data_IF_726584580354
#
_entry.id   IF_726584580354
#
_cell.length_a   1.000
_cell.length_b   1.000
_cell.length_c   1.000
_cell.angle_alpha   90.00
_cell.angle_beta   90.00
_cell.angle_gamma   90.00
#
_symmetry.space_group_name_H-M   'P 1'
#
loop_
_entity.id
_entity.type
_entity.pdbx_description
1 polymer ?
#
# COMPACT_ATOMS: atom_id res chain seq x y z
N UNK A 1 13.71 35.19 -5.59
CA UNK A 1 13.13 33.69 -5.27
C UNK A 1 13.31 32.76 -6.39
N UNK A 2 14.24 31.63 -5.78
CA UNK A 2 14.78 30.82 -6.70
C UNK A 2 13.73 29.54 -6.38
N UNK A 3 12.91 29.13 -7.48
CA UNK A 3 12.16 28.11 -7.17
C UNK A 3 13.09 26.82 -7.00
N UNK A 4 13.22 26.30 -5.65
CA UNK A 4 13.72 25.13 -5.51
C UNK A 4 12.93 23.97 -6.47
N UNK A 5 14.04 23.36 -7.70
CA UNK A 5 13.62 22.77 -8.88
C UNK A 5 13.42 21.45 -8.20
N UNK A 6 11.97 21.34 -7.56
CA UNK A 6 12.03 19.88 -7.42
C UNK A 6 12.58 18.80 -7.39
N UNK A 7 13.49 18.05 -6.76
CA UNK A 7 14.14 16.54 -7.84
C UNK A 7 13.51 15.56 -7.70
N UNK A 8 13.00 15.42 -9.32
CA UNK A 8 12.37 14.27 -9.81
C UNK A 8 13.12 12.94 -9.71
N UNK A 9 11.97 12.01 -9.76
CA UNK A 9 12.79 10.65 -9.71
C UNK A 9 12.05 9.94 -10.77
N UNK A 10 12.60 8.73 -11.56
CA UNK A 10 11.97 7.59 -12.53
C UNK A 10 12.29 6.25 -11.47
N UNK A 11 11.39 5.44 -11.58
CA UNK A 11 11.98 3.90 -10.60
C UNK A 11 11.53 3.32 -11.40
N UNK A 12 12.57 2.44 -12.48
CA UNK A 12 12.11 1.88 -13.54
C UNK A 12 12.25 0.22 -12.80
N UNK A 13 11.13 -0.27 -12.90
CA UNK A 13 11.05 -1.78 -12.49
C UNK A 13 11.80 -3.01 -13.80
N UNK A 14 12.61 -3.38 -13.47
CA UNK A 14 13.19 -4.90 -14.38
C UNK A 14 12.40 -5.84 -13.95
N UNK A 15 12.93 -7.03 -14.61
CA UNK A 15 12.48 -8.32 -14.63
C UNK A 15 11.64 -9.22 -15.38
N UNK A 16 11.75 -10.33 -15.59
CA UNK A 16 10.59 -11.57 -15.94
C UNK A 16 8.97 -11.60 -15.51
N UNK A 17 8.40 -12.13 -16.59
CA UNK A 17 6.66 -11.76 -16.34
C UNK A 17 6.42 -13.00 -15.05
N UNK A 18 5.94 -12.32 -13.90
CA UNK A 18 5.35 -13.07 -12.90
C UNK A 18 6.28 -13.56 -11.93
N UNK A 19 7.66 -12.07 -11.68
CA UNK A 19 8.16 -11.92 -10.55
C UNK A 19 8.07 -10.66 -9.54
N UNK A 20 6.45 -10.84 -9.73
CA UNK A 20 5.98 -9.78 -8.80
C UNK A 20 6.13 -8.17 -9.30
N UNK A 21 6.85 -7.69 -9.98
CA UNK A 21 6.81 -6.35 -10.34
C UNK A 21 5.92 -5.27 -10.42
N UNK A 22 4.90 -5.28 -11.05
CA UNK A 22 3.77 -4.86 -10.71
C UNK A 22 3.32 -4.85 -9.19
N UNK A 23 3.31 -5.31 -8.78
CA UNK A 23 2.74 -5.42 -7.22
C UNK A 23 4.16 -4.73 -6.15
N UNK A 24 4.79 -4.93 -6.90
CA UNK A 24 6.30 -4.35 -5.86
C UNK A 24 6.16 -2.58 -6.72
N UNK A 25 5.96 -2.26 -7.46
CA UNK A 25 5.14 -0.74 -8.30
C UNK A 25 4.45 -0.51 -7.65
N UNK A 26 3.09 -0.69 -7.46
CA UNK A 26 2.19 -0.28 -7.10
C UNK A 26 2.52 -0.25 -5.30
N UNK A 27 3.27 -0.85 -4.72
CA UNK A 27 3.34 -0.76 -3.25
C UNK A 27 4.41 0.81 -3.00
N UNK A 28 5.55 0.83 -3.83
CA UNK A 28 6.29 1.70 -4.08
C UNK A 28 5.22 2.99 -3.90
N UNK A 29 4.77 3.26 -5.04
CA UNK A 29 3.57 4.32 -5.33
C UNK A 29 2.69 4.88 -3.90
N UNK A 30 2.20 3.43 -3.34
CA UNK A 30 1.24 3.55 -2.55
C UNK A 30 1.79 4.08 -1.24
N UNK A 31 3.06 3.97 -0.77
CA UNK A 31 4.13 4.22 0.31
C UNK A 31 4.31 5.22 -0.13
N UNK A 32 4.76 5.90 -0.91
CA UNK A 32 5.18 7.39 -1.18
C UNK A 32 3.82 8.18 -1.10
N UNK A 33 2.77 7.90 -2.10
CA UNK A 33 1.66 8.81 -1.94
C UNK A 33 1.19 8.92 -0.68
N UNK A 34 1.14 7.91 0.34
CA UNK A 34 0.65 7.89 2.13
C UNK A 34 1.82 8.65 2.82
N UNK A 35 3.16 8.97 2.10
CA UNK A 35 4.02 10.00 3.12
C UNK A 35 3.86 11.17 2.49
N UNK A 36 2.83 11.71 1.69
CA UNK A 36 2.75 12.91 0.70
C UNK A 36 3.56 12.96 0.00
N UNK A 37 3.98 12.26 -1.14
CA UNK A 37 4.53 12.55 -2.34
C UNK A 37 4.01 12.09 -3.34
N UNK A 38 3.79 12.61 -4.85
CA UNK A 38 3.23 12.56 -5.68
C UNK A 38 4.10 11.79 -6.44
N UNK A 39 3.41 10.07 -6.48
CA UNK A 39 4.24 9.17 -6.82
C UNK A 39 3.03 8.38 -7.81
N UNK A 40 3.24 8.16 -9.18
CA UNK A 40 2.30 7.17 -9.78
C UNK A 40 2.93 5.92 -10.84
N UNK A 41 2.06 5.03 -10.84
CA UNK A 41 2.80 4.08 -11.82
C UNK A 41 2.26 4.20 -12.98
N UNK A 42 3.48 3.90 -14.13
CA UNK A 42 3.18 3.94 -15.77
C UNK A 42 3.33 2.71 -16.07
N UNK A 43 2.43 1.52 -16.06
CA UNK A 43 2.46 0.47 -16.37
C UNK A 43 2.17 0.20 -18.25
N UNK A 44 3.11 -0.07 -19.24
CA UNK A 44 3.02 -0.71 -20.21
C UNK A 44 2.06 -1.41 -20.47
N UNK A 45 2.07 -2.29 -19.67
CA UNK A 45 0.86 -3.19 -19.90
C UNK A 45 -0.44 -2.88 -20.35
N UNK A 46 -0.87 -1.72 -19.32
CA UNK A 46 -1.72 -1.29 -19.91
C UNK A 46 -2.36 0.00 -21.48
N UNK A 47 -0.83 0.40 -21.62
CA UNK A 47 -0.74 0.84 -22.82
C UNK A 47 -1.00 -0.17 -23.82
N UNK A 48 -0.13 -1.41 -23.62
CA UNK A 48 -1.15 -2.52 -25.14
C UNK A 48 -2.19 -2.84 -25.07
N UNK A 49 -2.81 -2.83 -24.05
CA UNK A 49 -4.17 -3.33 -23.44
C UNK A 49 -5.26 -1.96 -24.38
N UNK A 50 -4.60 -0.63 -23.71
CA UNK A 50 -5.62 0.08 -24.83
C UNK A 50 -5.66 0.19 -26.16
N UNK A 51 -4.25 -0.18 -26.97
CA UNK A 51 -4.36 0.21 -28.09
C UNK A 51 -4.34 -0.81 -28.84
N UNK A 52 -3.76 -1.70 -28.59
CA UNK A 52 -3.39 -3.29 -29.14
C UNK A 52 -4.79 -4.19 -28.64
N UNK A 53 -5.59 -4.65 -27.69
CA UNK A 53 -6.44 -5.21 -27.06
C UNK A 53 -5.73 -6.10 -26.04
N UNK A 54 -6.39 -6.79 -25.46
CA UNK A 54 -6.31 -7.83 -24.41
C UNK A 54 -6.11 -8.89 -25.25
N UNK A 55 -5.80 -10.23 -24.94
CA UNK A 55 -5.69 -11.54 -25.01
C UNK A 55 -4.69 -11.62 -26.03
N UNK A 56 -3.26 -10.75 -26.64
CA UNK A 56 -2.48 -10.90 -27.52
C UNK A 56 -1.63 -12.71 -27.28
N UNK A 57 -1.79 -13.44 -28.26
CA UNK A 57 -1.31 -14.36 -28.45
C UNK A 57 0.16 -14.25 -27.60
N UNK A 58 0.77 -15.94 -27.18
CA UNK A 58 2.40 -15.69 -26.47
C UNK A 58 3.34 -15.76 -27.91
N UNK A 59 3.03 -15.89 -29.02
CA UNK A 59 3.77 -15.10 -30.14
C UNK A 59 4.16 -13.77 -30.04
N UNK A 60 2.97 -12.88 -29.79
CA UNK A 60 3.27 -11.65 -30.13
C UNK A 60 4.84 -10.89 -28.48
N UNK A 61 5.14 -11.79 -27.75
CA UNK A 61 5.90 -12.06 -27.25
C UNK A 61 7.48 -12.29 -27.78
N UNK A 62 7.54 -13.05 -28.61
CA UNK A 62 8.29 -13.42 -29.13
C UNK A 62 9.68 -12.95 -29.61
N UNK A 63 10.72 -12.33 -29.11
CA UNK A 63 11.71 -11.85 -29.48
C UNK A 63 12.01 -11.74 -30.60
N UNK A 64 11.78 -13.07 -31.93
CA UNK A 64 11.81 -13.14 -33.01
C UNK A 64 10.61 -12.59 -33.98
N UNK A 65 9.70 -12.10 -33.33
CA UNK A 65 8.77 -11.45 -34.08
C UNK A 65 8.64 -9.99 -34.41
N UNK A 66 9.00 -9.49 -35.58
CA UNK A 66 9.20 -8.12 -35.91
C UNK A 66 8.30 -7.23 -35.94
N UNK A 67 6.97 -7.61 -35.62
CA UNK A 67 5.40 -6.81 -36.05
C UNK A 67 5.49 -6.49 -34.30
N UNK A 68 5.66 -7.70 -33.44
CA UNK A 68 5.32 -7.48 -32.06
C UNK A 68 6.51 -6.92 -31.38
N UNK A 69 7.92 -7.04 -31.65
CA UNK A 69 8.86 -5.85 -31.40
C UNK A 69 8.53 -4.59 -31.69
N UNK A 70 7.70 -4.30 -32.39
CA UNK A 70 7.61 -2.51 -32.95
C UNK A 70 6.66 -2.16 -31.95
N UNK A 71 5.65 -3.01 -31.82
CA UNK A 71 4.33 -2.70 -31.41
C UNK A 71 4.65 -2.65 -29.99
N UNK A 72 5.34 -3.59 -29.14
CA UNK A 72 5.93 -3.55 -27.79
C UNK A 72 6.71 -1.70 -28.03
N UNK A 73 7.73 -2.19 -28.83
CA UNK A 73 8.45 -0.59 -28.47
C UNK A 73 7.32 0.98 -28.76
N UNK A 74 6.93 0.95 -29.49
CA UNK A 74 5.46 1.99 -29.68
C UNK A 74 4.89 2.12 -28.31
N UNK A 75 4.59 1.21 -27.35
CA UNK A 75 3.61 0.90 -26.57
C UNK A 75 4.29 1.51 -25.32
N UNK A 76 5.87 1.07 -25.36
CA UNK A 76 6.75 1.84 -24.06
C UNK A 76 7.11 2.92 -24.73
N UNK A 77 7.51 3.43 -25.48
CA UNK A 77 7.55 4.95 -25.68
C UNK A 77 6.67 5.88 -25.38
N UNK A 78 5.18 5.65 -25.89
CA UNK A 78 4.01 6.46 -25.09
C UNK A 78 3.72 6.51 -23.91
N UNK A 79 4.23 5.36 -22.91
CA UNK A 79 4.69 5.25 -21.50
C UNK A 79 5.31 6.02 -21.17
N UNK A 80 6.56 6.17 -21.70
CA UNK A 80 7.51 7.30 -21.57
C UNK A 80 7.47 8.93 -21.73
N UNK A 81 6.84 9.19 -22.73
CA UNK A 81 6.32 10.48 -23.36
C UNK A 81 5.31 10.78 -21.90
N UNK A 82 4.41 9.84 -22.12
CA UNK A 82 3.10 10.47 -20.75
C UNK A 82 3.72 10.69 -19.15
N UNK A 83 5.30 9.82 -19.25
CA UNK A 83 5.33 9.60 -17.87
C UNK A 83 6.36 10.90 -17.91
N UNK A 84 7.48 11.20 -18.88
CA UNK A 84 7.74 12.71 -18.62
C UNK A 84 7.13 13.79 -18.69
N UNK A 85 5.72 13.67 -19.58
CA UNK A 85 4.76 14.99 -19.38
C UNK A 85 4.28 15.32 -17.72
N UNK A 86 4.16 13.75 -17.41
CA UNK A 86 3.13 13.87 -15.93
C UNK A 86 4.58 14.65 -15.02
N UNK A 87 5.95 14.15 -14.86
CA UNK A 87 6.92 14.88 -14.06
C UNK A 87 6.97 16.39 -14.80
N UNK A 88 6.91 16.71 -15.53
CA UNK A 88 7.32 18.52 -15.86
C UNK A 88 5.78 19.18 -15.78
N UNK A 89 4.79 18.27 -15.63
CA UNK A 89 3.64 18.89 -14.68
C UNK A 89 3.69 18.92 -13.32
N UNK A 90 4.76 18.81 -12.72
CA UNK A 90 4.88 18.57 -10.85
C UNK A 90 4.86 17.50 -10.49
N UNK A 91 4.29 16.37 -11.39
CA UNK A 91 4.58 14.98 -10.40
C UNK A 91 6.02 14.59 -10.25
N UNK A 92 6.53 14.18 -8.87
CA UNK A 92 7.70 13.91 -8.28
C UNK A 92 8.53 12.51 -8.26
N UNK A 93 7.12 11.73 -8.32
CA UNK A 93 8.49 10.04 -8.62
C UNK A 93 7.56 9.44 -9.52
N UNK A 94 7.59 9.26 -10.85
CA UNK A 94 7.30 8.40 -11.80
C UNK A 94 7.70 6.43 -11.66
N UNK A 95 7.17 5.73 -11.77
CA UNK A 95 6.84 4.38 -11.45
C UNK A 95 7.01 3.76 -12.77
N UNK A 96 7.70 3.88 -13.69
CA UNK A 96 7.59 2.77 -14.87
C UNK A 96 7.79 1.36 -14.67
N UNK A 97 6.49 0.74 -14.67
CA UNK A 97 6.36 -0.82 -14.79
C UNK A 97 6.56 -1.49 -15.72
N UNK A 98 7.29 -2.22 -16.48
CA UNK A 98 7.43 -3.04 -17.91
C UNK A 98 8.51 -3.87 -17.33
N UNK A 99 8.59 -5.13 -18.27
CA UNK A 99 10.05 -6.27 -18.13
C UNK A 99 11.28 -5.27 -17.99
N UNK A 100 11.62 -4.33 -18.76
CA UNK A 100 13.06 -3.72 -19.12
C UNK A 100 13.81 -4.95 -19.32
N UNK A 101 13.59 -5.88 -19.89
CA UNK A 101 14.45 -7.09 -20.06
C UNK A 101 15.88 -7.04 -20.67
N UNK A 102 16.17 -6.13 -21.26
CA UNK A 102 17.45 -6.23 -22.00
C UNK A 102 17.96 -4.46 -21.72
N UNK A 103 19.29 -4.57 -22.01
CA UNK A 103 20.35 -3.31 -21.66
C UNK A 103 20.03 -2.24 -22.82
N UNK A 104 19.51 -2.65 -24.03
CA UNK A 104 19.25 -1.97 -25.04
C UNK A 104 17.85 -0.59 -24.71
N UNK A 105 17.04 -1.78 -23.92
CA UNK A 105 15.58 -1.16 -23.46
C UNK A 105 15.97 0.15 -22.33
N UNK A 106 16.78 -0.53 -21.53
CA UNK A 106 16.83 -0.05 -20.11
C UNK A 106 17.87 1.63 -20.50
N UNK A 107 18.84 1.53 -21.31
CA UNK A 107 19.52 2.52 -21.89
C UNK A 107 18.53 3.66 -22.65
N UNK A 108 17.81 3.15 -23.15
CA UNK A 108 16.50 4.31 -23.86
C UNK A 108 16.31 5.05 -22.53
N UNK A 109 15.57 4.34 -21.41
CA UNK A 109 15.10 5.22 -20.18
C UNK A 109 16.46 6.06 -19.58
N UNK A 110 17.48 5.35 -19.78
CA UNK A 110 18.38 5.90 -18.88
C UNK A 110 19.16 7.81 -19.55
N UNK A 111 18.43 7.28 -21.23
CA UNK A 111 18.96 8.15 -21.95
C UNK A 111 18.07 9.65 -21.65
N UNK A 112 16.39 8.90 -21.77
CA UNK A 112 15.10 9.77 -21.62
C UNK A 112 15.90 10.71 -20.32
N UNK A 113 16.11 9.89 -18.85
CA UNK A 113 16.71 10.35 -17.62
C UNK A 113 16.85 11.68 -17.87
N UNK A 114 18.27 11.26 -18.46
CA UNK A 114 19.10 12.37 -18.71
C UNK A 114 19.13 13.72 -19.24
N UNK A 115 18.37 13.61 -20.75
CA UNK A 115 17.86 14.29 -21.52
C UNK A 115 17.10 15.42 -20.48
N UNK A 116 16.27 14.80 -20.00
CA UNK A 116 15.04 15.39 -18.86
C UNK A 116 15.76 16.16 -17.20
N UNK A 117 17.27 15.45 -17.17
CA UNK A 117 17.59 15.79 -15.87
C UNK A 117 17.13 15.52 -14.81
N UNK A 118 16.30 14.27 -14.78
CA UNK A 118 15.69 12.95 -13.91
C UNK A 118 16.76 12.44 -13.40
N UNK A 119 16.67 11.96 -11.83
CA UNK A 119 17.07 10.77 -11.29
C UNK A 119 16.81 9.44 -11.98
N UNK A 120 17.66 8.06 -12.00
CA UNK A 120 16.64 7.07 -12.23
C UNK A 120 17.48 6.41 -11.15
N UNK A 121 16.48 5.34 -10.92
CA UNK A 121 16.87 3.79 -10.08
C UNK A 121 15.87 2.50 -11.02
N UNK A 122 16.99 2.01 -11.29
CA UNK A 122 16.09 0.54 -11.48
C UNK A 122 16.15 -0.61 -10.40
N UNK A 123 14.44 -1.31 -10.34
CA UNK A 123 14.03 -1.92 -9.33
C UNK A 123 14.21 -3.63 -10.48
N UNK A 124 14.91 -4.25 -9.96
CA UNK A 124 15.01 -5.88 -10.37
C UNK A 124 14.26 -6.77 -9.42
N UNK A 125 13.54 -7.07 -9.87
CA UNK A 125 13.02 -8.16 -9.16
C UNK A 125 13.08 -9.73 -9.96
N UNK A 126 14.00 -10.42 -9.46
CA UNK A 126 14.02 -12.28 -9.59
C UNK A 126 13.31 -13.22 -8.47
N UNK A 127 13.36 -14.33 -9.08
CA UNK A 127 12.78 -14.97 -8.41
C UNK A 127 12.73 -16.23 -9.14
N UNK A 128 13.24 -17.03 -8.98
CA UNK A 128 13.30 -18.71 -8.98
C UNK A 128 12.81 -19.48 -8.43
N UNK A 129 12.14 -19.29 -7.81
CA UNK A 129 11.23 -20.20 -7.35
C UNK A 129 10.09 -21.03 -7.54
N UNK A 130 10.34 -22.21 -8.19
CA UNK A 130 8.46 -22.18 -9.03
C UNK A 130 7.22 -22.39 -8.57
N UNK A 131 7.16 -22.34 -7.18
CA UNK A 131 5.79 -22.17 -6.59
C UNK A 131 5.33 -20.74 -6.57
N UNK A 132 6.64 -19.92 -5.94
CA UNK A 132 6.00 -18.42 -6.25
C UNK A 132 6.08 -18.43 -7.79
N UNK A 133 6.16 -18.60 -8.79
CA UNK A 133 5.98 -18.32 -10.22
C UNK A 133 4.64 -19.15 -10.52
N UNK A 134 4.37 -20.04 -10.16
CA UNK A 134 3.43 -20.58 -10.35
C UNK A 134 1.93 -20.11 -9.49
N UNK A 135 2.56 -19.82 -8.20
CA UNK A 135 1.30 -19.03 -7.32
C UNK A 135 1.06 -17.78 -7.97
N UNK A 136 2.09 -16.90 -8.48
CA UNK A 136 1.66 -15.72 -9.38
C UNK A 136 0.86 -15.90 -10.63
N UNK A 137 1.34 -16.66 -11.29
CA UNK A 137 0.51 -16.99 -12.96
C UNK A 137 -0.65 -17.14 -12.45
N UNK A 138 -1.13 -18.24 -11.62
CA UNK A 138 -2.46 -18.48 -11.48
C UNK A 138 -3.39 -17.20 -10.33
N UNK A 139 -2.70 -16.37 -9.56
CA UNK A 139 -3.41 -15.63 -8.90
C UNK A 139 -3.34 -14.01 -9.66
N UNK A 140 -2.37 -13.82 -10.31
CA UNK A 140 -2.79 -12.67 -11.27
C UNK A 140 -2.37 -12.12 -12.17
N UNK A 141 -2.21 -13.33 -13.20
CA UNK A 141 -2.40 -13.42 -14.77
C UNK A 141 -3.03 -13.82 -15.28
N UNK A 142 -4.39 -14.88 -14.28
CA UNK A 142 -5.42 -15.54 -14.97
C UNK A 142 -6.62 -14.76 -14.88
N UNK A 143 -6.29 -13.81 -13.48
CA UNK A 143 -7.73 -12.83 -13.56
C UNK A 143 -6.78 -11.22 -14.04
N UNK A 144 -6.14 -11.47 -14.50
CA UNK A 144 -6.22 -10.04 -15.97
C UNK A 144 -7.00 -10.11 -16.71
N UNK A 145 -7.05 -8.75 -17.58
CA UNK A 145 -7.58 -9.02 -18.43
C UNK A 145 -7.34 -9.62 -20.05
N UNK A 146 -5.96 -10.21 -19.67
CA UNK A 146 -5.72 -10.95 -21.17
C UNK A 146 -6.25 -12.09 -21.12
N UNK A 147 -6.95 -12.76 -20.08
CA UNK A 147 -6.76 -14.09 -19.94
C UNK A 147 -8.77 -14.23 -19.16
N UNK A 148 -8.84 -13.25 -19.05
CA UNK A 148 -10.19 -12.71 -18.91
C UNK A 148 -11.58 -14.18 -19.68
N UNK A 149 -12.09 -15.02 -19.10
CA UNK A 149 -13.03 -16.27 -20.21
C UNK A 149 -12.24 -17.07 -20.65
N UNK A 150 -10.51 -17.22 -20.45
CA UNK A 150 -10.16 -18.49 -21.05
C UNK A 150 -9.59 -19.44 -20.15
N UNK A 151 -9.93 -20.61 -20.65
CA UNK A 151 -9.41 -21.70 -19.67
C UNK A 151 -8.25 -21.91 -18.41
N UNK A 152 -8.21 -21.97 -17.52
CA UNK A 152 -7.30 -22.09 -16.40
C UNK A 152 -6.00 -22.40 -17.16
N UNK A 153 -5.97 -23.80 -17.63
CA UNK A 153 -4.87 -24.79 -18.17
C UNK A 153 -4.43 -24.05 -19.43
N UNK A 154 -5.24 -23.64 -20.54
CA UNK A 154 -5.26 -22.87 -21.53
C UNK A 154 -4.13 -21.53 -21.10
N UNK A 155 -4.50 -20.65 -20.08
CA UNK A 155 -3.86 -19.47 -20.05
C UNK A 155 -2.77 -19.86 -19.25
N UNK A 156 -2.33 -20.78 -17.88
CA UNK A 156 -1.54 -21.17 -17.63
C UNK A 156 -0.19 -22.04 -18.64
N UNK A 157 -0.46 -22.52 -19.57
CA UNK A 157 0.01 -22.85 -20.68
C UNK A 157 0.73 -22.01 -21.73
N UNK A 158 -0.05 -20.73 -22.24
CA UNK A 158 0.56 -19.79 -22.89
C UNK A 158 0.59 -18.95 -22.03
N UNK A 159 0.90 -18.62 -20.72
CA UNK A 159 1.68 -17.47 -20.07
C UNK A 159 2.75 -18.11 -19.74
N UNK A 160 3.36 -19.63 -19.56
CA UNK A 160 4.24 -20.12 -19.62
C UNK A 160 5.37 -19.92 -20.60
N UNK A 161 4.35 -19.80 -21.92
CA UNK A 161 5.60 -19.64 -23.55
C UNK A 161 6.24 -18.23 -23.39
N UNK A 162 4.92 -17.28 -22.99
CA UNK A 162 5.49 -15.70 -22.68
C UNK A 162 6.95 -15.99 -21.94
N UNK A 163 6.38 -16.17 -20.89
CA UNK A 163 7.91 -16.37 -19.75
C UNK A 163 9.15 -17.16 -20.26
N UNK A 164 9.22 -17.91 -21.25
CA UNK A 164 9.93 -18.56 -22.20
C UNK A 164 10.25 -17.51 -23.48
N UNK A 165 9.98 -17.19 -23.85
CA UNK A 165 10.47 -16.05 -24.63
C UNK A 165 10.94 -14.31 -24.16
N UNK A 166 10.35 -14.00 -23.20
CA UNK A 166 11.48 -13.42 -22.08
C UNK A 166 12.60 -14.30 -21.62
N UNK A 167 12.99 -15.02 -21.57
CA UNK A 167 13.80 -15.94 -20.95
C UNK A 167 14.98 -15.52 -22.08
N UNK A 168 15.13 -15.94 -23.16
CA UNK A 168 15.65 -15.75 -24.47
C UNK A 168 16.69 -14.60 -24.37
N UNK A 169 16.00 -13.77 -24.17
CA UNK A 169 16.24 -12.37 -24.28
C UNK A 169 16.59 -11.43 -22.81
N UNK A 170 16.57 -11.83 -22.01
CA UNK A 170 16.58 -11.36 -20.24
C UNK A 170 17.96 -11.58 -20.27
N UNK A 171 18.55 -9.72 -19.98
CA UNK A 171 19.87 -9.31 -19.61
C UNK A 171 19.88 -9.11 -18.25
N UNK A 172 20.29 -9.31 -17.46
CA UNK A 172 20.26 -9.20 -15.46
C UNK A 172 20.83 -7.76 -16.01
N UNK A 173 20.53 -6.43 -14.81
CA UNK A 173 21.29 -5.51 -14.42
C UNK A 173 22.79 -5.71 -14.14
N UNK A 174 23.70 -5.04 -14.75
CA UNK A 174 25.26 -4.98 -14.31
C UNK A 174 25.41 -3.95 -13.72
N UNK A 175 26.42 -3.35 -13.05
CA UNK A 175 26.91 -3.05 -11.88
C UNK A 175 27.52 -1.25 -12.90
N UNK A 176 27.53 -1.31 -14.41
CA UNK A 176 27.91 -0.34 -15.25
C UNK A 176 26.41 0.42 -15.38
N UNK A 177 25.42 -0.08 -14.94
CA UNK A 177 23.91 0.51 -15.82
C UNK A 177 23.50 1.78 -14.30
N UNK A 178 24.64 2.11 -13.57
CA UNK A 178 23.91 3.30 -12.59
C UNK A 178 23.14 2.85 -11.21
N UNK A 179 22.28 3.44 -10.89
CA UNK A 179 22.00 3.12 -9.31
C UNK A 179 20.90 2.22 -9.72
N UNK A 180 20.69 1.30 -8.80
CA UNK A 180 19.69 -0.15 -8.89
C UNK A 180 19.79 -0.67 -7.56
N UNK A 181 18.78 -1.50 -7.46
CA UNK A 181 18.34 -2.51 -6.31
C UNK A 181 18.05 -3.98 -7.04
N UNK A 182 18.60 -4.80 -6.52
CA UNK A 182 17.78 -6.50 -7.07
C UNK A 182 17.41 -6.84 -5.69
N UNK A 183 15.82 -7.10 -6.04
CA UNK A 183 15.02 -7.91 -5.24
C UNK A 183 15.15 -9.59 -5.34
N UNK A 184 15.69 -10.70 -4.95
CA UNK A 184 16.27 -11.62 -5.10
C UNK A 184 15.29 -12.17 -4.26
N UNK A 185 14.30 -13.50 -4.63
CA UNK A 185 13.33 -14.45 -3.84
C UNK A 185 12.90 -14.06 -2.99
N UNK A 186 11.65 -12.59 -3.55
CA UNK A 186 10.92 -12.06 -2.77
C UNK A 186 10.91 -11.36 -1.69
N UNK A 187 12.67 -11.12 -1.28
CA UNK A 187 13.30 -10.01 -0.97
C UNK A 187 14.24 -10.88 0.35
N UNK A 188 14.38 -11.99 -0.24
CA UNK A 188 15.37 -12.77 0.84
C UNK A 188 16.50 -11.80 0.65
N UNK A 189 17.66 -11.67 -0.16
CA UNK A 189 18.55 -10.88 -0.30
C UNK A 189 18.13 -9.57 -1.56
N UNK A 190 18.90 -8.44 -0.57
CA UNK A 190 18.63 -7.03 -1.42
C UNK A 190 20.26 -7.07 -1.84
N UNK A 191 20.14 -6.72 -3.38
CA UNK A 191 21.40 -5.92 -3.73
C UNK A 191 21.41 -4.71 -4.04
N UNK A 192 22.32 -3.78 -4.22
CA UNK A 192 22.26 -2.04 -4.44
C UNK A 192 23.35 -1.89 -5.26
N UNK A 193 23.58 -1.00 -5.98
CA UNK A 193 25.03 -0.48 -6.38
C UNK A 193 24.34 1.17 -6.75
N UNK A 194 25.14 2.34 -6.43
CA UNK A 194 25.09 3.53 -5.88
C UNK A 194 24.10 4.59 -6.08
N UNK A 195 23.57 3.54 -4.84
CA UNK A 195 22.00 4.57 -4.43
C UNK A 195 22.54 5.76 -3.36
N UNK A 196 22.52 6.57 -4.22
CA UNK A 196 22.36 8.33 -3.47
C UNK A 196 20.87 9.00 -3.39
N UNK A 197 20.70 9.55 -2.20
CA UNK A 197 20.09 10.64 -2.41
C UNK A 197 18.59 10.13 -1.45
N UNK A 198 17.71 10.75 -0.55
CA UNK A 198 16.73 10.68 0.29
C UNK A 198 15.73 9.68 -0.04
N UNK A 199 15.32 10.45 -1.54
CA UNK A 199 13.82 9.29 -1.92
C UNK A 199 14.85 7.68 -2.32
N UNK A 200 15.46 7.55 -3.13
CA UNK A 200 16.38 6.63 -3.20
C UNK A 200 16.63 5.57 -2.07
N UNK A 201 17.24 5.96 -1.36
CA UNK A 201 17.25 5.64 0.09
C UNK A 201 16.32 5.08 0.59
N UNK A 202 14.96 5.78 1.12
CA UNK A 202 13.47 5.66 1.03
C UNK A 202 12.83 4.39 0.59
N UNK A 203 13.11 4.71 -0.76
CA UNK A 203 12.31 3.20 -1.56
C UNK A 203 13.56 1.79 -1.02
N UNK A 204 14.74 1.61 -1.18
CA UNK A 204 15.63 1.20 -0.75
C UNK A 204 15.44 0.11 0.61
N UNK A 205 15.59 1.54 1.73
CA UNK A 205 14.50 1.09 3.03
C UNK A 205 13.30 0.35 3.18
N UNK A 206 12.45 0.60 2.34
CA UNK A 206 11.16 0.17 1.96
C UNK A 206 11.13 -1.11 1.44
N UNK A 207 11.93 -1.48 -0.13
CA UNK A 207 12.29 -2.74 -0.29
C UNK A 207 12.79 -3.66 0.69
N UNK A 208 13.80 -3.13 1.30
CA UNK A 208 14.32 -4.09 2.50
C UNK A 208 13.37 -4.76 3.59
N UNK A 209 11.57 -4.06 3.57
CA UNK A 209 11.25 -4.57 4.81
C UNK A 209 9.85 -5.23 4.38
N UNK A 210 9.91 -4.93 2.78
CA UNK A 210 8.42 -5.46 2.25
C UNK A 210 8.14 -7.32 2.21
N UNK A 211 7.07 -7.81 2.70
CA UNK A 211 6.66 -9.32 2.48
C UNK A 211 5.55 -9.42 1.04
N UNK A 212 5.87 -9.86 0.33
CA UNK A 212 5.35 -10.21 -0.83
C UNK A 212 4.75 -11.24 -0.62
N UNK A 213 4.13 -12.14 0.60
CA UNK A 213 3.30 -13.27 0.25
C UNK A 213 1.69 -12.94 0.81
N UNK A 214 1.03 -13.41 1.01
CA UNK A 214 -0.32 -13.15 1.32
C UNK A 214 -0.49 -13.12 2.95
N UNK A 215 -1.20 -12.18 3.39
CA UNK A 215 -1.61 -11.62 5.02
C UNK A 215 -2.80 -11.57 5.46
N UNK A 216 -2.71 -11.82 6.51
CA UNK A 216 -4.33 -10.66 7.21
C UNK A 216 -4.05 -9.85 7.95
N UNK A 217 -4.89 -8.86 7.74
CA UNK A 217 -4.25 -7.26 9.03
C UNK A 217 -5.94 -7.52 9.29
N UNK A 218 -6.04 -7.12 11.01
CA UNK A 218 -7.60 -6.88 11.25
C UNK A 218 -7.14 -5.57 11.61
N UNK A 219 -8.22 -4.65 11.80
CA UNK A 219 -8.05 -3.06 12.46
C UNK A 219 -9.17 -3.41 13.41
N UNK A 220 -9.08 -2.96 15.02
CA UNK A 220 -10.14 -2.56 15.57
C UNK A 220 -10.04 -1.26 16.35
N UNK A 221 -10.73 -0.56 16.61
CA UNK A 221 -10.90 0.02 17.50
C UNK A 221 -10.96 -0.28 18.81
N UNK A 222 -10.12 0.52 20.20
CA UNK A 222 -10.69 0.10 21.11
C UNK A 222 -12.07 0.03 21.49
N UNK A 223 -12.66 -0.50 22.65
CA UNK A 223 -13.98 -0.85 22.96
C UNK A 223 -14.30 0.22 23.42
N UNK A 224 -15.70 0.68 24.10
CA UNK A 224 -15.97 2.04 24.16
C UNK A 224 -15.43 2.57 25.25
N UNK A 225 -15.12 3.63 25.66
CA UNK A 225 -14.53 4.51 26.64
C UNK A 225 -15.16 5.72 27.25
N UNK A 226 -14.78 5.80 28.67
CA UNK A 226 -15.97 6.70 29.74
C UNK A 226 -15.70 7.92 28.70
N UNK A 227 -14.42 8.19 27.94
CA UNK A 227 -14.33 9.87 27.30
C UNK A 227 -15.33 9.70 26.54
N UNK A 228 -15.53 8.42 25.31
CA UNK A 228 -16.38 8.34 24.03
C UNK A 228 -17.95 8.64 24.86
N UNK A 229 -18.40 8.24 26.26
CA UNK A 229 -19.67 8.07 26.72
C UNK A 229 -19.87 9.91 26.63
N UNK A 230 -18.67 10.63 27.68
CA UNK A 230 -18.78 11.58 27.97
C UNK A 230 -18.43 12.74 26.79
N UNK A 231 -18.46 12.30 25.76
CA UNK A 231 -17.91 13.07 23.86
C UNK A 231 -16.54 13.45 24.13
N UNK A 232 -15.83 13.47 24.97
CA UNK A 232 -14.79 14.06 25.11
C UNK A 232 -13.73 13.64 24.19
N UNK A 233 -12.50 14.29 23.67
CA UNK A 233 -11.71 14.10 22.41
C UNK A 233 -10.60 13.55 23.66
N UNK A 234 -9.07 12.67 22.93
CA UNK A 234 -8.08 12.55 23.42
C UNK A 234 -8.27 11.80 24.73
N UNK A 235 -7.17 11.94 25.84
CA UNK A 235 -6.86 11.47 26.68
C UNK A 235 -6.72 9.82 27.29
N UNK A 236 -6.30 9.69 28.44
CA UNK A 236 -6.20 8.50 28.69
C UNK A 236 -7.36 7.54 29.68
N UNK A 237 -8.71 7.71 29.13
CA UNK A 237 -9.54 6.94 29.48
C UNK A 237 -10.03 5.53 29.44
N UNK A 238 -10.28 5.07 30.94
CA UNK A 238 -10.98 3.55 31.34
C UNK A 238 -11.97 2.98 29.90
N UNK A 239 -12.33 1.86 29.82
CA UNK A 239 -13.15 1.41 28.96
C UNK A 239 -14.71 1.75 29.65
N UNK A 240 -15.77 1.34 29.80
CA UNK A 240 -17.32 2.02 29.85
C UNK A 240 -17.38 0.42 30.20
N UNK A 241 -18.86 0.27 30.62
CA UNK A 241 -18.97 -1.00 30.69
C UNK A 241 -19.71 -1.80 28.98
N UNK A 242 -19.47 -1.08 28.88
CA UNK A 242 -20.28 -1.74 27.06
C UNK A 242 -18.60 -1.91 26.16
N UNK A 243 -17.80 -1.20 26.65
CA UNK A 243 -15.71 -1.56 26.25
C UNK A 243 -15.92 -2.51 26.43
N UNK A 244 -16.20 -2.52 27.72
CA UNK A 244 -15.46 -4.28 28.72
C UNK A 244 -16.08 -5.59 28.12
N UNK A 245 -17.59 -5.41 27.72
CA UNK A 245 -17.92 -6.59 26.94
C UNK A 245 -17.76 -6.79 25.88
N UNK A 246 -17.34 -5.55 24.91
CA UNK A 246 -16.76 -5.54 23.73
C UNK A 246 -14.79 -6.30 23.34
N UNK A 247 -14.48 -6.13 25.02
CA UNK A 247 -13.04 -6.76 24.66
C UNK A 247 -13.54 -8.45 25.06
N UNK A 248 -14.64 -8.75 25.96
CA UNK A 248 -14.52 -10.30 26.29
C UNK A 248 -15.50 -10.74 24.64
N UNK A 249 -16.06 -10.25 23.44
CA UNK A 249 -16.63 -10.24 22.36
C UNK A 249 -15.30 -10.66 21.31
N UNK A 250 -14.25 -9.65 21.75
CA UNK A 250 -13.39 -10.20 20.96
C UNK A 250 -12.18 -11.12 21.43
N UNK A 251 -12.12 -11.36 22.58
CA UNK A 251 -11.38 -12.57 22.71
C UNK A 251 -12.58 -13.63 21.87
N UNK A 252 -13.28 -13.97 22.05
CA UNK A 252 -14.26 -15.06 21.78
C UNK A 252 -14.45 -15.28 19.99
N UNK A 253 -14.55 -13.49 18.92
CA UNK A 253 -13.95 -13.79 17.99
C UNK A 253 -12.92 -14.32 17.51
N UNK A 254 -11.53 -14.18 18.05
CA UNK A 254 -10.65 -14.17 17.65
C UNK A 254 -9.89 -15.90 18.46
N UNK A 255 -10.74 -16.55 19.16
CA UNK A 255 -10.91 -17.98 19.89
C UNK A 255 -10.79 -19.21 18.56
N UNK A 256 -11.15 -18.36 17.54
CA UNK A 256 -10.76 -19.79 16.18
C UNK A 256 -9.92 -20.02 15.59
N UNK A 257 -9.38 -21.38 15.33
CA UNK A 257 -7.46 -21.19 14.94
C UNK A 257 -7.79 -20.51 13.46
N UNK A 258 -8.78 -20.22 12.71
CA UNK A 258 -8.84 -20.14 11.11
C UNK A 258 -9.19 -18.34 11.60
N UNK A 259 -9.15 -17.83 12.39
CA UNK A 259 -8.90 -16.48 13.04
C UNK A 259 -7.87 -15.71 13.51
N UNK A 260 -7.13 -17.06 14.12
CA UNK A 260 -5.99 -16.57 15.09
C UNK A 260 -5.05 -15.66 14.69
N UNK A 261 -4.98 -14.42 15.27
CA UNK A 261 -4.07 -13.27 14.60
C UNK A 261 -2.65 -13.79 15.15
N UNK A 262 -1.36 -13.53 14.94
CA UNK A 262 0.28 -14.28 15.10
C UNK A 262 0.40 -13.48 16.47
N UNK A 263 0.41 -11.96 16.19
CA UNK A 263 0.42 -11.04 17.26
C UNK A 263 -0.56 -9.96 17.34
N UNK A 264 -0.62 -9.42 18.80
CA UNK A 264 -1.24 -7.88 18.90
C UNK A 264 -0.35 -7.04 19.27
N UNK A 265 -1.02 -5.82 18.32
CA UNK A 265 -0.43 -4.59 18.56
C UNK A 265 -1.22 -3.62 18.65
N UNK A 266 -1.44 -3.15 19.85
CA UNK A 266 -1.83 -2.00 20.99
C UNK A 266 -1.02 -0.64 20.99
N UNK A 267 -1.98 0.35 21.52
CA UNK A 267 -1.22 1.65 21.91
C UNK A 267 -1.28 1.21 23.22
N UNK A 268 0.07 2.28 23.89
CA UNK A 268 0.16 2.57 25.03
C UNK A 268 -0.96 3.05 25.84
N UNK A 269 -2.07 3.43 25.35
CA UNK A 269 -3.06 4.02 26.29
C UNK A 269 -3.72 2.78 26.75
N UNK A 270 -4.90 3.23 28.24
CA UNK A 270 -5.28 1.93 28.64
C UNK A 270 -6.35 1.22 27.87
N UNK A 271 -7.32 2.04 27.29
CA UNK A 271 -8.74 1.81 26.62
C UNK A 271 -8.24 1.15 25.76
N UNK A 272 -6.95 0.46 25.04
CA UNK A 272 -6.40 -0.38 23.96
C UNK A 272 -5.83 -1.71 24.62
N UNK A 273 -5.14 -1.62 25.56
CA UNK A 273 -4.84 -2.14 26.70
C UNK A 273 -6.03 -3.17 27.50
N UNK A 274 -6.89 -2.38 27.90
CA UNK A 274 -8.35 -3.40 27.87
C UNK A 274 -8.71 -3.82 27.05
N UNK A 275 -9.01 -3.34 26.13
CA UNK A 275 -9.56 -3.99 25.17
C UNK A 275 -8.98 -5.89 24.17
N UNK A 276 -7.88 -5.86 24.76
CA UNK A 276 -6.85 -6.62 24.55
C UNK A 276 -6.86 -7.94 25.60
N UNK A 277 -6.69 -7.31 26.79
CA UNK A 277 -6.72 -8.32 27.86
C UNK A 277 -6.61 -9.15 27.98
N UNK A 278 -8.72 -9.96 27.27
CA UNK A 278 -8.19 -11.30 27.04
C UNK A 278 -8.04 -12.41 26.11
N UNK A 279 -7.10 -11.27 25.25
CA UNK A 279 -6.66 -12.18 24.20
C UNK A 279 -5.66 -13.38 24.66
N UNK A 280 -5.55 -14.30 24.08
CA UNK A 280 -4.19 -15.31 24.77
C UNK A 280 -3.58 -15.70 23.58
N UNK A 281 -2.89 -14.49 23.26
CA UNK A 281 -1.97 -14.16 22.11
C UNK A 281 -0.96 -13.10 22.60
N UNK A 282 0.30 -12.92 21.78
CA UNK A 282 1.24 -12.43 22.70
C UNK A 282 1.25 -10.67 21.76
N UNK A 283 0.97 -9.65 23.03
CA UNK A 283 0.49 -8.45 22.55
C UNK A 283 1.75 -7.57 22.98
N UNK A 284 2.06 -6.50 21.38
CA UNK A 284 3.03 -5.14 22.09
C UNK A 284 2.29 -4.16 22.09
N UNK A 285 2.62 -3.50 23.29
CA UNK A 285 2.13 -1.91 23.69
C UNK A 285 3.27 -1.20 22.86
N UNK A 286 2.86 -0.21 21.58
CA UNK A 286 3.52 0.67 20.60
C UNK A 286 3.45 2.15 20.94
N UNK A 287 3.88 2.96 21.35
CA UNK A 287 3.55 4.13 21.70
C UNK A 287 3.43 5.02 20.26
N UNK A 288 3.70 4.69 18.63
CA UNK A 288 3.48 5.11 18.29
C UNK A 288 1.86 4.80 17.01
N UNK A 289 1.46 4.33 18.36
CA UNK A 289 -0.30 3.67 17.91
C UNK A 289 -1.05 4.50 18.82
N UNK A 290 -0.68 5.41 19.54
CA UNK A 290 -1.28 6.11 20.55
C UNK A 290 -2.57 7.22 19.43
N UNK A 291 -3.38 7.54 20.19
CA UNK A 291 -4.24 8.45 19.46
C UNK A 291 -3.24 10.13 19.23
N UNK A 292 -4.24 10.82 17.94
CA UNK A 292 -4.11 11.90 17.87
C UNK A 292 -3.84 12.38 18.55
N UNK A 293 -3.01 13.17 18.95
CA UNK A 293 -2.61 14.15 19.94
C UNK A 293 -3.10 15.34 20.10
N UNK A 294 -4.30 15.65 20.77
CA UNK A 294 -5.03 17.08 20.83
C UNK A 294 -4.60 18.27 21.77
N UNK A 295 -3.37 18.28 21.90
CA UNK A 295 -2.80 19.16 22.97
C UNK A 295 -3.41 19.63 24.01
N UNK A 296 -3.45 21.05 24.08
CA UNK A 296 -3.93 21.81 25.19
C UNK A 296 -5.76 21.20 24.99
N UNK A 297 -6.34 20.98 23.99
CA UNK A 297 -7.48 20.41 23.84
C UNK A 297 -7.81 18.68 24.34
N UNK A 298 -7.14 18.08 24.49
CA UNK A 298 -7.53 17.04 25.55
C UNK A 298 -8.31 16.92 26.85
N UNK A 299 -9.05 15.88 26.37
CA UNK A 299 -10.75 16.71 27.84
C UNK A 299 -11.80 17.51 27.07
N UNK A 300 -11.24 17.91 26.55
CA UNK A 300 -12.80 18.99 25.82
C UNK A 300 -13.96 17.99 25.39
N UNK A 301 -14.95 18.39 24.94
CA UNK A 301 -15.97 17.59 23.71
C UNK A 301 -15.83 19.18 22.50
N UNK A 302 -16.56 18.42 21.81
CA UNK A 302 -16.39 19.71 20.38
C UNK A 302 -17.31 20.55 20.34
N UNK A 303 -18.32 20.35 21.15
CA UNK A 303 -19.23 21.80 22.04
C UNK A 303 -18.10 22.93 22.33
N UNK A 304 -17.62 22.32 24.07
CA UNK A 304 -16.98 23.21 24.37
C UNK A 304 -15.54 23.16 23.51
N UNK A 305 -14.76 23.09 22.44
CA UNK A 305 -14.27 23.53 21.59
C UNK A 305 -15.03 24.38 20.79
N UNK A 306 -15.79 23.93 20.10
CA UNK A 306 -16.55 25.39 19.57
C UNK A 306 -16.98 26.53 20.15
N UNK A 307 -17.43 26.68 21.22
CA UNK A 307 -17.86 27.85 21.99
C UNK A 307 -16.63 28.26 22.79
N UNK A 308 -15.72 27.62 22.68
CA UNK A 308 -14.30 28.26 23.89
C UNK A 308 -13.32 28.75 22.80
N UNK A 309 -13.47 28.20 21.48
CA UNK A 309 -12.18 28.47 20.51
C UNK A 309 -12.90 28.41 19.15
N UNK A 310 -13.75 29.16 18.43
CA UNK A 310 -14.71 29.35 17.26
C UNK A 310 -13.66 29.68 16.04
N UNK A 311 -12.21 30.23 15.99
CA UNK A 311 -11.52 29.89 15.11
C UNK A 311 -11.20 29.02 14.40
N UNK A 312 -10.38 27.93 15.53
CA UNK A 312 -9.67 26.88 16.01
C UNK A 312 -10.51 26.08 15.37
N UNK A 313 -11.97 26.14 15.61
CA UNK A 313 -12.84 24.66 15.21
C UNK A 313 -13.21 25.19 13.88
N UNK A 314 -13.76 26.65 13.80
CA UNK A 314 -13.82 26.69 11.75
C UNK A 314 -12.31 26.26 11.08
N UNK A 315 -11.22 26.51 11.38
CA UNK A 315 -10.28 26.31 10.80
C UNK A 315 -9.60 24.46 10.69
N UNK A 316 -10.36 23.84 11.62
CA UNK A 316 -10.30 22.32 11.41
C UNK A 316 -11.22 21.75 10.92
N UNK A 317 -12.16 22.12 10.66
CA UNK A 317 -13.62 21.74 9.70
C UNK A 317 -13.39 22.52 8.38
N UNK A 318 -12.67 23.28 7.99
CA UNK A 318 -12.25 24.25 6.78
C UNK A 318 -11.22 22.65 6.41
N UNK A 319 -10.03 22.81 7.00
CA UNK A 319 -8.68 21.69 6.66
C UNK A 319 -8.60 20.70 7.93
N UNK A 320 -9.58 19.44 7.76
CA UNK A 320 -9.48 18.58 8.96
C UNK A 320 -7.94 17.70 8.74
N UNK A 321 -7.27 17.28 7.57
CA UNK A 321 -6.01 16.64 7.66
C UNK A 321 -5.09 17.42 7.98
N UNK A 322 -5.07 19.03 7.51
CA UNK A 322 -3.51 19.43 7.91
C UNK A 322 -3.73 20.48 8.75
N UNK A 323 -5.42 20.82 9.47
CA UNK A 323 -4.96 20.87 10.86
C UNK A 323 -4.09 20.66 12.11
N UNK A 324 -3.33 21.19 12.86
CA UNK A 324 -3.10 21.00 14.05
C UNK A 324 -3.75 21.68 15.05
N UNK A 325 -3.52 20.57 15.99
CA UNK A 325 -3.88 21.02 17.48
C UNK A 325 -2.86 22.02 18.29
N UNK A 326 -2.89 23.04 18.43
CA UNK A 326 -1.99 23.66 19.58
C UNK A 326 -1.85 22.44 20.68
N UNK A 327 -0.05 22.71 20.34
CA UNK A 327 1.06 21.70 21.52
C UNK A 327 0.22 20.02 20.96
N UNK A 328 -0.35 20.01 20.08
CA UNK A 328 -0.71 18.65 19.44
C UNK A 328 -0.27 18.50 18.20
N UNK A 329 -1.13 17.45 17.46
CA UNK A 329 -0.64 16.73 16.47
C UNK A 329 -1.90 17.17 15.16
N UNK A 330 -1.24 17.21 14.14
CA UNK A 330 -2.07 16.92 12.61
C UNK A 330 -2.05 15.69 11.89
N UNK A 331 -3.07 15.53 10.77
CA UNK A 331 -2.89 14.11 11.12
C UNK A 331 -1.54 13.91 10.02
N UNK A 332 -1.03 14.75 9.22
CA UNK A 332 -0.08 15.03 8.26
C UNK A 332 1.46 13.99 9.46
N UNK A 333 0.99 15.07 10.85
CA UNK A 333 2.29 14.41 11.58
C UNK A 333 1.91 12.90 12.44
N UNK A 334 0.74 13.05 12.41
CA UNK A 334 0.26 11.22 12.53
C UNK A 334 0.78 10.49 11.65
N UNK A 335 0.69 10.50 10.18
CA UNK A 335 1.14 9.99 9.01
C UNK A 335 2.63 9.97 9.30
N UNK A 336 3.55 10.47 9.64
CA UNK A 336 4.92 10.71 9.79
C UNK A 336 5.31 9.63 10.81
N UNK A 337 4.64 9.94 11.86
CA UNK A 337 4.65 8.88 13.28
C UNK A 337 4.57 7.81 12.60
N UNK A 338 3.44 7.15 12.01
CA UNK A 338 2.93 6.02 11.96
C UNK A 338 3.98 5.16 10.83
N UNK A 339 4.60 6.10 9.68
CA UNK A 339 6.44 5.24 9.00
C UNK A 339 6.69 4.09 9.66
N UNK A 340 7.13 4.16 10.22
CA UNK A 340 7.96 2.97 11.07
C UNK A 340 7.22 1.79 11.48
N UNK A 341 5.54 2.28 11.90
CA UNK A 341 4.18 0.85 11.98
C UNK A 341 3.83 0.18 10.49
N UNK A 342 4.02 1.48 9.31
CA UNK A 342 3.67 0.81 7.92
C UNK A 342 5.15 -0.22 7.14
N UNK A 343 6.06 0.06 7.53
CA UNK A 343 7.44 -0.37 7.39
C UNK A 343 7.28 -2.21 7.93
N UNK A 344 7.26 -1.96 9.63
CA UNK A 344 7.08 -2.89 10.14
C UNK A 344 5.88 -3.69 9.63
N UNK A 345 4.65 -3.23 9.60
CA UNK A 345 3.08 -4.02 8.75
C UNK A 345 4.00 -4.81 7.61
N UNK A 346 4.54 -4.22 6.70
CA UNK A 346 4.50 -4.64 5.33
C UNK A 346 5.90 -5.74 5.67
N UNK A 347 6.55 -5.78 6.63
CA UNK A 347 7.93 -6.58 7.06
C UNK A 347 7.01 -8.01 7.58
N UNK A 348 6.01 -7.97 8.14
CA UNK A 348 4.98 -9.12 8.74
C UNK A 348 4.84 -9.85 7.80
N UNK A 349 5.10 -11.74 7.71
CA UNK A 349 4.34 -12.24 6.67
C UNK A 349 3.36 -13.13 7.77
N UNK A 350 3.22 -13.08 8.98
CA UNK A 350 2.16 -13.74 9.95
C UNK A 350 1.05 -12.90 9.49
N UNK A 351 -0.06 -13.51 10.26
CA UNK A 351 -1.79 -12.26 10.21
C UNK A 351 -1.37 -11.19 11.51
N UNK A 352 -2.00 -10.19 11.78
CA UNK A 352 -1.50 -9.11 12.99
C UNK A 352 -2.76 -8.71 13.28
N UNK A 353 -3.46 -8.39 15.07
CA UNK A 353 -4.51 -7.80 15.17
C UNK A 353 -3.82 -6.11 15.42
N UNK A 354 -4.45 -5.35 15.14
CA UNK A 354 -4.20 -3.79 15.61
C UNK A 354 -5.25 -3.22 16.04
N UNK A 355 -4.94 -3.09 17.49
CA UNK A 355 -6.33 -2.02 18.22
C UNK A 355 -5.61 -0.93 19.00
N UNK A 356 -6.24 -0.05 18.33
CA UNK A 356 -5.61 1.70 18.12
C UNK A 356 -7.07 2.25 18.44
N UNK A 357 -6.92 3.52 17.58
CA UNK A 357 -7.71 4.58 17.76
C UNK A 357 -7.82 4.79 16.62
N UNK A 358 -9.38 5.83 16.76
CA UNK A 358 -10.19 6.47 15.08
C UNK A 358 -8.75 6.89 14.52
N UNK A 359 -8.21 8.04 14.50
CA UNK A 359 -7.28 8.62 13.55
C UNK A 359 -6.33 7.86 13.14
N UNK A 360 -5.82 6.54 13.88
CA UNK A 360 -4.32 5.77 13.77
C UNK A 360 -4.95 5.24 12.86
N UNK A 361 -6.53 4.63 12.98
CA UNK A 361 -6.57 3.28 12.02
C UNK A 361 -7.38 3.84 10.62
N UNK A 362 -7.75 5.30 10.59
CA UNK A 362 -7.74 6.05 9.38
C UNK A 362 -6.60 6.27 8.52
N UNK A 363 -5.93 6.24 9.01
CA UNK A 363 -4.29 6.70 8.32
C UNK A 363 -4.00 4.76 8.21
N UNK A 364 -4.19 4.13 8.98
CA UNK A 364 -3.59 2.75 8.16
C UNK A 364 -4.56 2.40 7.51
N UNK A 365 -5.68 2.50 7.53
CA UNK A 365 -6.57 1.87 6.54
C UNK A 365 -6.70 2.51 5.26
N UNK A 366 -6.35 3.80 5.29
CA UNK A 366 -6.10 4.77 3.86
C UNK A 366 -4.81 3.87 3.11
N UNK A 367 -3.46 3.87 3.85
CA UNK A 367 -2.39 3.02 3.29
C UNK A 367 -3.06 2.11 2.91
N UNK A 368 -3.54 0.99 3.39
CA UNK A 368 -3.63 -0.38 2.86
C UNK A 368 -4.79 -0.57 1.61
N UNK A 369 -6.12 0.58 1.85
CA UNK A 369 -6.51 0.21 0.39
C UNK A 369 -7.00 1.30 -0.59
N UNK A 370 -5.19 2.08 -0.45
CA UNK A 370 -4.86 2.80 -1.38
C UNK A 370 -5.68 3.98 -1.42
N UNK A 371 -5.97 4.55 -0.47
CA UNK A 371 -6.92 5.86 -0.39
C UNK A 371 -5.86 7.18 -0.31
N UNK A 372 -6.28 8.33 -0.93
CA UNK A 372 -5.44 9.32 -0.60
C UNK A 372 -5.71 9.80 0.77
N UNK A 373 -4.08 10.10 1.26
CA UNK A 373 -4.20 10.85 2.87
C UNK A 373 -5.16 11.78 3.79
N UNK A 374 -5.72 12.66 2.55
CA UNK A 374 -6.31 13.89 2.75
C UNK A 374 -7.85 13.21 3.09
N UNK A 375 -8.22 12.01 2.42
CA UNK A 375 -9.47 11.51 3.10
C UNK A 375 -9.25 10.54 4.06
N UNK A 376 -7.96 10.34 4.51
CA UNK A 376 -7.86 9.61 6.29
C UNK A 376 -8.86 9.84 7.33
N UNK A 377 -9.71 11.75 7.05
CA UNK A 377 -10.29 11.89 8.49
C UNK A 377 -11.72 11.88 8.55
N UNK A 378 -11.73 11.64 6.92
CA UNK A 378 -13.42 11.11 6.93
C UNK A 378 -13.46 9.41 6.82
N UNK A 379 -12.69 8.71 6.43
CA UNK A 379 -12.74 7.54 6.44
C UNK A 379 -13.82 6.64 8.10
N UNK A 380 -14.67 6.10 7.63
CA UNK A 380 -15.91 5.53 8.65
C UNK A 380 -14.38 4.16 9.34
N UNK A 381 -14.62 4.45 10.71
CA UNK A 381 -13.96 3.60 11.74
C UNK A 381 -15.14 3.51 13.09
N UNK A 382 -15.83 2.32 13.09
CA UNK A 382 -16.93 2.40 13.95
C UNK A 382 -16.26 1.67 15.46
N UNK A 383 -17.07 2.02 16.23
CA UNK A 383 -16.80 1.47 17.85
C UNK A 383 -17.23 -0.32 17.66
N UNK A 384 -16.58 -1.17 18.01
CA UNK A 384 -17.06 -2.59 18.21
C UNK A 384 -16.62 -3.39 17.05
N UNK A 385 -16.02 -3.43 16.05
CA UNK A 385 -16.09 -3.62 14.83
C UNK A 385 -14.61 -4.39 14.20
N UNK A 386 -14.61 -5.53 13.68
CA UNK A 386 -13.34 -5.89 13.64
C UNK A 386 -13.42 -5.79 11.84
N UNK A 387 -12.26 -5.14 11.43
CA UNK A 387 -11.88 -4.79 10.04
C UNK A 387 -11.35 -5.76 9.59
N UNK A 388 -11.65 -6.73 8.96
CA UNK A 388 -10.35 -7.74 8.41
C UNK A 388 -10.27 -7.54 6.69
N UNK A 389 -8.80 -7.05 6.69
CA UNK A 389 -7.84 -6.56 5.53
C UNK A 389 -7.10 -7.92 4.81
N UNK A 390 -7.49 -8.16 3.14
CA UNK A 390 -6.57 -8.21 3.02
C UNK A 390 -5.71 -8.02 1.69
N UNK A 391 -4.16 -7.65 2.06
CA UNK A 391 -3.83 -7.01 0.58
C UNK A 391 -3.62 -8.14 -0.92
N UNK A 392 -3.87 -7.52 -1.85
CA UNK A 392 -3.78 -8.07 -2.71
C UNK A 392 -2.93 -7.32 -4.13
N UNK A 393 -2.22 -8.37 -5.00
CA UNK A 393 -1.99 -8.08 -6.24
C UNK A 393 -2.65 -6.60 -6.57
N UNK A 394 -3.56 -6.39 -6.40
CA UNK A 394 -4.36 -5.25 -7.28
C UNK A 394 -5.58 -5.04 -6.14
N UNK A 395 -5.41 -4.52 -4.87
CA UNK A 395 -6.09 -3.68 -4.12
C UNK A 395 -6.16 -4.72 -2.80
N UNK A 396 -7.01 -4.45 -2.00
CA UNK A 396 -7.39 -5.21 -0.51
C UNK A 396 -8.73 -5.43 -0.40
N UNK A 397 -8.83 -6.45 -0.42
CA UNK A 397 -10.16 -7.45 -0.23
C UNK A 397 -10.34 -7.35 1.53
N UNK A 398 -11.78 -6.42 1.96
CA UNK A 398 -11.93 -6.10 3.49
C UNK A 398 -13.81 -6.89 3.08
N UNK A 399 -13.46 -6.84 4.86
CA UNK A 399 -14.93 -7.99 5.34
C UNK A 399 -14.79 -7.12 6.64
N UNK A 400 -16.04 -6.48 7.25
CA UNK A 400 -16.56 -5.95 8.42
C UNK A 400 -17.41 -7.10 9.36
N UNK A 401 -17.21 -7.16 10.81
CA UNK A 401 -17.89 -7.76 11.77
C UNK A 401 -18.67 -6.83 13.02
N UNK A 402 -19.75 -6.47 12.90
CA UNK A 402 -19.65 -6.08 14.32
C UNK A 402 -19.88 -6.93 15.48
N UNK A 403 -19.04 -6.60 16.66
CA UNK A 403 -19.10 -7.33 17.74
C UNK A 403 -20.39 -6.42 19.09
N UNK A 404 -21.20 -5.84 18.09
CA UNK A 404 -21.70 -4.96 19.97
C UNK A 404 -22.88 -6.11 20.06
N UNK A 405 -23.28 -6.32 21.07
CA UNK A 405 -24.29 -7.18 21.46
C UNK A 405 -25.54 -6.86 21.39
N UNK A 406 -25.48 -5.71 20.89
CA UNK A 406 -26.92 -5.14 20.79
C UNK A 406 -27.56 -5.38 19.32
N UNK A 407 -26.86 -5.86 18.66
CA UNK A 407 -27.21 -6.19 17.31
C UNK A 407 -27.72 -8.00 16.92
N UNK A 408 -28.76 -8.61 17.30
CA UNK A 408 -29.16 -10.07 17.15
C UNK A 408 -29.79 -9.15 15.39
N UNK A 409 -29.11 -9.30 14.64
CA UNK A 409 -29.60 -8.79 13.21
C UNK A 409 -28.21 -9.21 12.38
N UNK A 410 -28.22 -10.72 12.01
CA UNK A 410 -27.03 -11.19 10.63
C UNK A 410 -27.49 -10.05 9.17
N UNK A 411 -26.75 -9.23 8.54
CA UNK A 411 -26.71 -9.32 7.49
C UNK A 411 -24.72 -9.20 7.03
N UNK A 412 -24.66 -10.30 6.40
CA UNK A 412 -23.73 -10.32 5.72
C UNK A 412 -23.84 -9.35 4.29
N UNK A 413 -23.29 -8.08 4.39
CA UNK A 413 -22.93 -7.46 3.28
C UNK A 413 -21.94 -7.20 2.69
N UNK A 414 -21.70 -8.56 1.59
CA UNK A 414 -21.16 -8.46 0.43
C UNK A 414 -20.66 -7.30 -0.64
N UNK A 415 -20.54 -6.08 0.00
CA UNK A 415 -19.98 -5.35 -0.91
C UNK A 415 -18.85 -5.53 -2.01
N UNK A 416 -18.79 -6.14 -3.54
CA UNK A 416 -17.83 -5.88 -4.05
C UNK A 416 -17.85 -4.37 -4.72
N UNK A 417 -17.06 -4.01 -3.91
CA UNK A 417 -16.68 -2.68 -4.86
C UNK A 417 -16.01 -2.96 -5.95
N UNK A 418 -16.93 -2.74 -6.81
CA UNK A 418 -16.44 -2.56 -8.37
C UNK A 418 -15.87 -1.28 -8.44
N UNK A 419 -14.63 -0.60 -8.42
CA UNK A 419 -14.42 0.90 -8.94
C UNK A 419 -13.88 0.74 -10.47
N UNK A 420 -14.73 0.74 -11.21
CA UNK A 420 -14.92 0.92 -12.87
C UNK A 420 -14.00 2.04 -13.32
N UNK A 421 -12.87 1.68 -13.84
CA UNK A 421 -11.88 2.51 -14.44
C UNK A 421 -13.17 3.89 -15.01
N UNK A 422 -12.81 5.76 -14.88
CA UNK A 422 -12.67 6.29 -16.09
C UNK A 422 -11.30 6.50 -16.14
N UNK A 423 -11.55 6.32 -17.81
CA UNK A 423 -10.26 7.37 -19.20
C UNK A 423 -9.59 7.81 -18.20
#
# INVERSE_FOLDING_TARGET
MTVEQKSTLIVAIVGMPARGKTYTARKIARYLNWRGHDAKVFNVGNYRRKHLGAKQPATFFDPENPEGRRARKQMAMAALEDMIGWLSDGGEVAIYDATNSTRVRRGLIQKTADEHQTKLIFVESICDMPSIIEENIRETKISSPDYRGIDEQHAVTDFRKRIAFYHQAYEPLQPDEGSWVKIIDVGRQIITNEITGYLPGRIVFFLMNIHLGKRLVWLTRHGESQYNVAGKIGGDSMLSARGEKFSTALSAHFSSPKRTPSEVWTSTLHRTIQTSKHLAIPTRHIKNLDELNAGVRDGLTYEQIKSRFPEEYAARKQNKFGYRYPQGESYQDLIRRLDPIIVELERKAKPVLIVAHQAVLRALYAYLMDIPPEQCPFLDMPLHTVIQLEPKAYGCAESRTSLDSSSDSATASSILGSNGGIS
#
